data_IF_551676481949
#
_entry.id   IF_551676481949
#
_cell.length_a   1.000
_cell.length_b   1.000
_cell.length_c   1.000
_cell.angle_alpha   90.00
_cell.angle_beta   90.00
_cell.angle_gamma   90.00
#
_symmetry.space_group_name_H-M   'P 1'
#
loop_
_entity.id
_entity.type
_entity.pdbx_description
1 polymer ?
#
# COMPACT_ATOMS: atom_id res chain seq x y z
N UNK A 1 -33.32 -25.06 -23.15
CA UNK A 1 -32.00 -24.27 -23.31
C UNK A 1 -31.14 -24.55 -22.15
N UNK A 2 -30.34 -24.54 -21.99
CA UNK A 2 -29.58 -24.73 -20.53
C UNK A 2 -28.36 -23.57 -20.87
N UNK A 3 -27.57 -22.35 -20.34
CA UNK A 3 -26.80 -21.87 -20.13
C UNK A 3 -25.44 -22.28 -19.14
N UNK A 4 -23.96 -22.50 -19.88
CA UNK A 4 -22.94 -22.15 -19.24
C UNK A 4 -22.26 -21.28 -18.60
N UNK A 5 -22.56 -20.79 -17.31
CA UNK A 5 -21.87 -19.41 -16.76
C UNK A 5 -20.36 -19.88 -16.83
N UNK A 6 -19.77 -18.70 -16.57
CA UNK A 6 -17.77 -18.24 -16.30
C UNK A 6 -17.74 -19.19 -15.27
N UNK A 7 -18.52 -19.66 -14.25
CA UNK A 7 -17.62 -20.34 -13.34
C UNK A 7 -18.26 -21.78 -13.98
N UNK A 8 -18.95 -22.24 -14.82
CA UNK A 8 -18.60 -23.73 -15.36
C UNK A 8 -19.88 -24.22 -15.18
N UNK A 9 -20.68 -23.52 -13.87
CA UNK A 9 -22.11 -24.38 -13.77
C UNK A 9 -23.19 -23.83 -14.95
N UNK A 10 -24.25 -24.64 -14.91
CA UNK A 10 -24.96 -24.93 -15.33
C UNK A 10 -25.95 -24.98 -15.15
N UNK A 11 -27.07 -23.98 -15.83
CA UNK A 11 -27.93 -23.15 -15.52
C UNK A 11 -29.86 -23.07 -16.59
N UNK A 12 -30.41 -23.30 -15.90
CA UNK A 12 -31.78 -22.99 -16.97
C UNK A 12 -31.55 -21.38 -17.74
N UNK A 13 -31.93 -21.86 -19.00
CA UNK A 13 -32.15 -20.40 -19.53
C UNK A 13 -33.41 -19.34 -18.84
N UNK A 14 -33.23 -18.35 -18.73
CA UNK A 14 -33.37 -17.12 -17.97
C UNK A 14 -33.79 -15.87 -19.43
N UNK A 15 -34.61 -15.62 -20.55
CA UNK A 15 -34.84 -14.88 -21.23
C UNK A 15 -34.64 -13.37 -20.44
N UNK A 16 -35.44 -13.06 -19.43
CA UNK A 16 -35.62 -11.76 -19.05
C UNK A 16 -34.34 -11.04 -18.63
N UNK A 17 -33.30 -11.82 -18.41
CA UNK A 17 -32.12 -11.35 -18.17
C UNK A 17 -31.38 -10.72 -19.38
N UNK A 18 -31.89 -11.40 -20.58
CA UNK A 18 -31.06 -10.34 -21.28
C UNK A 18 -32.17 -9.16 -22.08
N UNK A 19 -33.52 -9.17 -21.79
CA UNK A 19 -34.58 -7.78 -21.84
C UNK A 19 -33.85 -6.84 -21.14
N UNK A 20 -33.52 -7.56 -19.24
CA UNK A 20 -33.15 -6.01 -18.57
C UNK A 20 -31.80 -5.67 -19.02
N UNK A 21 -30.87 -6.78 -19.26
CA UNK A 21 -29.46 -5.70 -19.66
C UNK A 21 -29.75 -4.81 -21.08
N UNK A 22 -30.66 -5.50 -22.08
CA UNK A 22 -30.89 -4.49 -23.17
C UNK A 22 -31.40 -3.53 -22.38
N UNK A 23 -32.11 -3.24 -21.98
CA UNK A 23 -33.29 -2.11 -21.15
C UNK A 23 -32.53 -0.93 -20.27
N UNK A 24 -31.82 -2.06 -19.84
CA UNK A 24 -30.92 -0.86 -18.60
C UNK A 24 -29.59 -0.44 -19.58
N UNK A 25 -29.01 -0.94 -20.83
CA UNK A 25 -28.18 -0.31 -21.80
C UNK A 25 -28.51 0.96 -22.50
N UNK A 26 -29.97 0.71 -22.78
CA UNK A 26 -30.25 1.21 -23.61
C UNK A 26 -31.19 2.76 -22.63
N UNK A 27 -31.63 2.32 -21.49
CA UNK A 27 -31.79 3.73 -20.20
C UNK A 27 -30.72 4.18 -20.15
N UNK A 28 -29.40 3.92 -20.32
CA UNK A 28 -28.44 5.08 -20.23
C UNK A 28 -27.91 5.92 -20.89
N UNK A 29 -28.16 5.07 -22.30
CA UNK A 29 -28.42 6.61 -23.53
C UNK A 29 -30.17 7.11 -23.59
N UNK A 30 -30.63 7.02 -22.70
CA UNK A 30 -31.80 7.96 -23.01
C UNK A 30 -32.90 6.94 -23.98
N UNK A 31 -32.89 5.92 -23.44
CA UNK A 31 -34.01 4.81 -24.27
C UNK A 31 -35.24 4.33 -23.22
N UNK A 32 -36.16 4.48 -22.78
CA UNK A 32 -37.14 4.39 -22.23
C UNK A 32 -38.01 2.56 -21.92
N UNK A 33 -38.06 2.55 -23.69
CA UNK A 33 -38.86 1.21 -24.41
C UNK A 33 -38.47 0.14 -23.92
N UNK A 34 -38.68 -0.46 -22.80
CA UNK A 34 -39.06 -1.96 -22.36
C UNK A 34 -39.53 -3.15 -23.29
N UNK A 35 -40.55 -2.71 -24.53
CA UNK A 35 -41.32 -3.63 -25.04
C UNK A 35 -40.02 -3.88 -26.79
N UNK A 36 -39.26 -2.56 -26.71
CA UNK A 36 -38.74 -2.69 -27.84
C UNK A 36 -37.14 -3.40 -27.23
N UNK A 37 -37.21 -3.23 -25.67
CA UNK A 37 -36.30 -4.11 -25.91
C UNK A 37 -36.08 -6.20 -25.48
N UNK A 38 -37.61 -6.26 -25.07
CA UNK A 38 -38.35 -7.70 -25.82
C UNK A 38 -38.30 -7.81 -26.74
N UNK A 39 -38.33 -6.98 -27.82
CA UNK A 39 -38.59 -7.41 -29.48
C UNK A 39 -37.04 -8.08 -29.80
N UNK A 40 -35.81 -7.04 -29.46
CA UNK A 40 -34.46 -7.28 -29.60
C UNK A 40 -34.00 -8.50 -29.05
N UNK A 41 -34.78 -8.85 -27.39
CA UNK A 41 -34.64 -10.10 -27.14
C UNK A 41 -35.15 -11.55 -27.79
N UNK A 42 -36.58 -11.53 -28.25
CA UNK A 42 -37.17 -12.29 -29.01
C UNK A 42 -36.15 -12.62 -30.46
N UNK A 43 -35.52 -11.65 -31.38
CA UNK A 43 -34.54 -11.77 -32.07
C UNK A 43 -33.02 -12.33 -31.60
N UNK A 44 -32.66 -12.21 -30.27
CA UNK A 44 -31.62 -13.01 -30.00
C UNK A 44 -31.93 -14.30 -29.91
N UNK A 45 -33.41 -14.63 -29.11
CA UNK A 45 -33.64 -16.10 -29.04
C UNK A 45 -34.23 -16.71 -30.29
N UNK A 46 -34.02 -15.97 -31.47
CA UNK A 46 -34.05 -16.86 -32.80
C UNK A 46 -32.80 -17.34 -33.45
N UNK A 47 -31.89 -16.21 -33.12
CA UNK A 47 -30.29 -16.54 -32.89
C UNK A 47 -29.87 -17.58 -32.75
N UNK A 48 -30.13 -17.82 -31.33
CA UNK A 48 -29.78 -19.02 -30.04
C UNK A 48 -30.17 -20.18 -30.83
N UNK A 49 -31.57 -19.99 -31.47
CA UNK A 49 -32.02 -21.65 -31.38
C UNK A 49 -31.90 -21.83 -32.99
N UNK A 50 -31.17 -21.11 -33.94
CA UNK A 50 -30.35 -21.58 -35.26
C UNK A 50 -29.07 -22.44 -35.10
N UNK A 51 -28.66 -22.08 -33.67
CA UNK A 51 -27.47 -23.02 -33.73
C UNK A 51 -27.82 -24.25 -33.08
N UNK A 52 -28.88 -24.81 -32.68
CA UNK A 52 -28.99 -26.21 -32.36
C UNK A 52 -28.29 -26.72 -31.43
N UNK A 53 -27.70 -25.57 -30.30
CA UNK A 53 -26.75 -26.03 -29.13
C UNK A 53 -28.10 -26.06 -28.23
N UNK A 54 -27.75 -27.59 -27.08
CA UNK A 54 -28.49 -27.54 -25.62
C UNK A 54 -27.99 -27.04 -24.61
N UNK A 55 -27.01 -26.68 -24.93
CA UNK A 55 -25.71 -25.62 -24.14
C UNK A 55 -25.22 -25.08 -24.74
N UNK A 56 -25.23 -23.45 -24.32
CA UNK A 56 -24.60 -22.31 -24.23
C UNK A 56 -23.89 -21.44 -23.71
N UNK A 57 -22.62 -21.21 -24.14
CA UNK A 57 -22.00 -20.16 -22.88
C UNK A 57 -22.51 -18.90 -22.82
N UNK A 58 -22.07 -18.04 -21.53
CA UNK A 58 -23.03 -16.54 -21.27
C UNK A 58 -22.57 -15.68 -22.03
N UNK A 59 -21.28 -16.04 -22.24
CA UNK A 59 -20.37 -14.83 -23.20
C UNK A 59 -21.05 -15.31 -24.76
N UNK A 60 -21.07 -16.46 -24.89
CA UNK A 60 -21.32 -16.51 -26.64
C UNK A 60 -23.45 -15.61 -26.59
N UNK A 61 -23.98 -15.48 -25.73
CA UNK A 61 -25.26 -14.83 -25.68
C UNK A 61 -25.19 -14.06 -25.63
N UNK A 62 -23.79 -13.07 -25.34
CA UNK A 62 -23.67 -11.80 -25.09
C UNK A 62 -23.26 -11.26 -26.11
N UNK A 63 -22.29 -11.90 -27.21
CA UNK A 63 -21.66 -11.51 -28.56
C UNK A 63 -23.09 -11.67 -29.37
N UNK A 64 -24.18 -12.43 -29.46
CA UNK A 64 -25.29 -12.58 -29.89
C UNK A 64 -26.08 -11.19 -30.02
N UNK A 65 -26.60 -10.43 -28.60
CA UNK A 65 -26.85 -9.32 -28.19
C UNK A 65 -26.38 -8.52 -28.43
N UNK A 66 -24.52 -8.07 -28.27
CA UNK A 66 -24.38 -7.26 -29.40
C UNK A 66 -24.16 -7.21 -31.25
N UNK A 67 -24.12 -8.37 -31.12
CA UNK A 67 -24.79 -8.57 -33.30
C UNK A 67 -26.06 -7.95 -33.20
N UNK A 68 -26.90 -8.72 -32.52
CA UNK A 68 -28.46 -8.32 -32.77
C UNK A 68 -28.69 -6.83 -32.51
N UNK A 69 -28.09 -5.83 -31.20
CA UNK A 69 -28.70 -4.65 -31.12
C UNK A 69 -27.57 -3.92 -32.48
N UNK A 70 -26.22 -3.98 -32.86
CA UNK A 70 -25.50 -3.54 -33.78
C UNK A 70 -26.58 -4.01 -35.56
N UNK A 71 -27.04 -4.49 -35.91
CA UNK A 71 -27.89 -5.13 -36.73
C UNK A 71 -29.29 -4.68 -37.46
N UNK A 72 -29.82 -3.89 -35.75
CA UNK A 72 -31.30 -3.64 -35.41
C UNK A 72 -31.23 -2.19 -35.85
N UNK A 73 -29.54 -1.31 -36.19
CA UNK A 73 -29.74 -0.25 -35.54
C UNK A 73 -29.75 0.75 -34.49
N UNK A 74 -29.37 0.12 -33.64
CA UNK A 74 -29.57 0.57 -32.24
C UNK A 74 -27.97 1.02 -31.40
N UNK A 75 -26.90 1.53 -32.86
CA UNK A 75 -25.72 2.14 -32.00
C UNK A 75 -25.47 2.18 -31.33
N UNK A 76 -26.35 3.14 -30.21
CA UNK A 76 -25.66 3.54 -29.42
C UNK A 76 -25.91 3.03 -27.86
N UNK A 77 -27.04 2.11 -28.04
CA UNK A 77 -27.70 0.94 -27.26
C UNK A 77 -26.86 -0.04 -27.24
N UNK A 78 -25.81 -0.66 -28.48
CA UNK A 78 -24.72 -1.47 -28.73
C UNK A 78 -23.91 -0.75 -27.72
N UNK A 79 -23.15 0.04 -27.92
CA UNK A 79 -21.68 1.02 -27.31
C UNK A 79 -21.86 0.94 -26.27
N UNK A 80 -22.96 1.53 -25.43
CA UNK A 80 -23.11 1.29 -24.05
C UNK A 80 -23.42 0.04 -23.41
N UNK A 81 -23.80 -1.33 -24.29
CA UNK A 81 -24.01 -2.71 -23.84
C UNK A 81 -22.31 -3.42 -23.54
N UNK A 82 -21.70 -3.02 -24.81
CA UNK A 82 -20.04 -3.45 -25.01
C UNK A 82 -19.69 -2.60 -23.96
N UNK A 83 -19.35 -1.31 -23.81
CA UNK A 83 -18.72 -0.78 -22.73
C UNK A 83 -18.77 -0.87 -20.94
N UNK A 84 -20.10 -1.36 -20.66
CA UNK A 84 -20.73 -2.00 -20.04
C UNK A 84 -20.05 -2.95 -19.64
N UNK A 85 -20.13 -4.13 -20.68
CA UNK A 85 -19.63 -5.95 -20.52
C UNK A 85 -17.87 -5.69 -20.44
N UNK A 86 -17.38 -5.16 -21.25
CA UNK A 86 -15.89 -4.58 -20.93
C UNK A 86 -15.58 -4.25 -19.26
N UNK A 87 -16.31 -3.36 -18.99
CA UNK A 87 -16.03 -3.10 -17.48
C UNK A 87 -16.07 -3.94 -16.58
N UNK A 88 -16.84 -4.53 -16.34
CA UNK A 88 -17.38 -5.78 -15.64
C UNK A 88 -16.78 -6.75 -15.87
N UNK A 89 -16.21 -7.50 -17.30
CA UNK A 89 -15.37 -8.11 -17.26
C UNK A 89 -13.57 -7.93 -16.63
N UNK A 90 -13.28 -6.32 -16.91
CA UNK A 90 -11.77 -5.90 -16.03
C UNK A 90 -12.49 -6.12 -14.93
N UNK A 91 -13.46 -5.50 -13.80
CA UNK A 91 -13.72 -5.77 -12.70
C UNK A 91 -13.79 -6.99 -12.06
N UNK A 92 -14.02 -7.81 -12.58
CA UNK A 92 -14.13 -9.44 -12.55
C UNK A 92 -12.26 -9.96 -12.52
N UNK A 93 -11.27 -9.83 -13.84
CA UNK A 93 -10.45 -10.32 -13.92
C UNK A 93 -8.96 -9.33 -12.65
N UNK A 94 -9.53 -7.94 -12.07
CA UNK A 94 -8.91 -7.68 -11.26
C UNK A 94 -8.95 -8.33 -10.17
N UNK A 95 -10.38 -8.66 -9.75
CA UNK A 95 -10.89 -9.13 -8.68
C UNK A 95 -10.25 -10.93 -8.42
N UNK A 96 -9.89 -11.75 -9.06
CA UNK A 96 -9.36 -12.65 -9.85
C UNK A 96 -8.25 -12.94 -9.71
N UNK A 97 -7.52 -11.88 -10.10
CA UNK A 97 -5.47 -11.75 -10.00
C UNK A 97 -5.85 -11.55 -8.17
N UNK A 98 -6.51 -10.50 -8.11
CA UNK A 98 -6.16 -9.83 -6.64
C UNK A 98 -6.05 -11.24 -5.80
N UNK A 99 -7.44 -12.25 -5.88
CA UNK A 99 -7.58 -13.19 -4.66
C UNK A 99 -6.29 -14.20 -5.21
N UNK A 100 -6.37 -14.31 -6.05
CA UNK A 100 -4.50 -15.25 -6.43
C UNK A 100 -3.79 -14.66 -5.86
N UNK A 101 -3.63 -13.69 -5.58
CA UNK A 101 -2.46 -12.77 -5.06
C UNK A 101 -2.36 -12.74 -3.49
N UNK A 102 -3.43 -12.56 -2.92
CA UNK A 102 -3.69 -13.03 -1.75
C UNK A 102 -3.74 -14.57 -1.13
N UNK A 103 -4.09 -15.31 -1.99
CA UNK A 103 -3.86 -17.06 -1.28
C UNK A 103 -2.50 -17.43 -1.83
N UNK A 104 -1.40 -16.36 -2.62
CA UNK A 104 -0.41 -16.96 -3.03
C UNK A 104 0.84 -16.20 -1.48
N UNK A 105 0.18 -14.97 -1.00
CA UNK A 105 0.62 -14.53 0.28
C UNK A 105 0.60 -15.26 1.45
N UNK A 106 -0.71 -15.98 1.54
CA UNK A 106 -1.38 -16.56 2.59
C UNK A 106 -0.31 -17.98 2.68
N UNK A 107 -0.13 -19.09 1.73
CA UNK A 107 0.86 -20.00 1.48
C UNK A 107 1.89 -19.56 1.53
N UNK A 108 2.81 -18.73 1.42
CA UNK A 108 4.20 -18.04 1.50
C UNK A 108 4.59 -18.41 3.20
N UNK A 109 5.93 -19.11 3.08
CA UNK A 109 6.28 -19.47 4.46
C UNK A 109 7.69 -19.09 4.55
N UNK A 110 8.35 -18.12 3.75
CA UNK A 110 9.83 -18.16 3.62
C UNK A 110 10.35 -16.77 3.64
N UNK A 111 9.86 -15.64 3.95
CA UNK A 111 10.56 -14.39 3.41
C UNK A 111 10.46 -13.27 4.39
N UNK A 112 11.56 -14.18 5.16
CA UNK A 112 12.23 -13.01 6.22
C UNK A 112 13.42 -12.02 5.95
N UNK A 113 12.90 -10.85 5.68
CA UNK A 113 13.91 -9.64 5.19
C UNK A 113 13.62 -8.45 6.41
N UNK A 114 14.95 -7.12 6.03
CA UNK A 114 14.67 -6.45 6.51
C UNK A 114 13.43 -5.56 6.82
N UNK A 115 12.59 -5.50 5.22
CA UNK A 115 11.76 -5.33 5.57
C UNK A 115 10.12 -6.03 5.70
N UNK A 116 9.84 -6.96 5.19
CA UNK A 116 8.93 -7.84 5.62
C UNK A 116 9.48 -9.21 6.23
N UNK A 117 8.47 -9.25 7.63
CA UNK A 117 8.33 -10.53 8.52
C UNK A 117 7.52 -11.27 7.97
N UNK A 118 7.91 -12.99 8.02
CA UNK A 118 6.81 -14.19 8.18
C UNK A 118 5.44 -13.89 9.11
N UNK A 119 5.26 -12.69 9.94
CA UNK A 119 4.19 -12.63 10.74
C UNK A 119 2.74 -12.45 10.50
N UNK A 120 1.67 -12.54 11.12
CA UNK A 120 0.41 -12.39 10.59
C UNK A 120 0.13 -10.78 10.02
N UNK A 121 0.80 -9.98 10.80
CA UNK A 121 0.62 -8.52 10.75
C UNK A 121 1.19 -7.96 9.79
N UNK A 122 2.92 -9.20 9.19
CA UNK A 122 3.33 -8.92 7.36
C UNK A 122 2.24 -9.17 6.55
N UNK A 123 1.69 -10.44 6.84
CA UNK A 123 0.81 -11.05 5.83
C UNK A 123 -0.65 -9.93 5.33
N UNK A 124 -1.03 -9.24 6.67
CA UNK A 124 -2.06 -8.65 6.60
C UNK A 124 -1.56 -7.29 6.12
N UNK A 125 -0.34 -6.44 6.45
CA UNK A 125 0.23 -5.27 5.48
C UNK A 125 0.51 -5.87 3.55
N UNK A 126 0.72 -6.70 3.75
CA UNK A 126 0.79 -7.33 2.12
C UNK A 126 -0.19 -7.08 1.32
N UNK A 127 -1.22 -8.36 1.90
CA UNK A 127 -2.65 -8.23 1.66
C UNK A 127 -3.33 -6.51 1.25
N UNK A 128 -2.79 -5.77 2.44
CA UNK A 128 -3.82 -4.38 1.71
C UNK A 128 -2.71 -3.41 1.11
N UNK A 129 -1.74 -3.72 0.37
CA UNK A 129 -0.88 -3.56 -0.56
C UNK A 129 -1.06 -3.84 -1.71
N UNK A 130 -1.42 -5.20 -2.12
CA UNK A 130 -1.87 -5.51 -3.18
C UNK A 130 -2.88 -4.92 -3.38
N UNK A 131 -4.23 -4.51 -2.54
CA UNK A 131 -5.18 -4.54 -2.92
C UNK A 131 -5.60 -2.81 -2.42
N UNK A 132 -4.23 -2.45 -2.19
CA UNK A 132 -4.04 -0.61 -2.32
C UNK A 132 -3.50 -0.57 -3.83
N UNK A 133 -2.63 -1.09 -4.45
CA UNK A 133 -1.91 -1.09 -5.55
C UNK A 133 -2.94 -1.01 -6.59
N UNK A 134 -3.84 -2.25 -6.63
CA UNK A 134 -4.87 -2.67 -7.51
C UNK A 134 -6.16 -1.29 -7.90
N UNK A 135 -6.33 -1.05 -6.64
CA UNK A 135 -7.39 0.38 -6.39
C UNK A 135 -7.12 1.36 -7.20
N UNK A 136 -5.72 1.72 -6.76
CA UNK A 136 -5.00 3.15 -7.83
C UNK A 136 -5.27 2.53 -9.22
N UNK A 137 -3.97 1.46 -9.10
CA UNK A 137 -4.05 1.40 -11.02
C UNK A 137 -5.77 1.69 -11.51
N UNK A 138 -6.65 1.11 -10.85
CA UNK A 138 -7.89 0.94 -11.88
C UNK A 138 -8.77 2.01 -11.37
N UNK A 139 -8.45 3.22 -10.57
CA UNK A 139 -9.29 3.74 -10.05
C UNK A 139 -9.23 5.07 -9.87
N UNK A 140 -7.77 5.75 -9.71
CA UNK A 140 -7.05 7.00 -9.51
C UNK A 140 -5.97 7.52 -10.59
N UNK A 141 -5.14 6.65 -10.44
CA UNK A 141 -4.08 6.55 -11.89
C UNK A 141 -4.81 6.66 -13.11
N UNK A 142 -4.31 7.82 -13.91
CA UNK A 142 -4.47 7.90 -15.41
C UNK A 142 -4.69 6.64 -16.34
N UNK A 143 -5.61 6.38 -17.37
CA UNK A 143 -5.08 4.60 -17.55
C UNK A 143 -4.17 4.87 -18.62
N UNK A 144 -3.65 5.89 -19.15
CA UNK A 144 -1.96 5.56 -19.80
C UNK A 144 -1.54 5.37 -19.12
N UNK A 145 -0.97 6.00 -17.71
CA UNK A 145 -0.25 5.77 -16.37
C UNK A 145 -0.04 4.66 -15.81
N UNK A 146 -0.56 4.14 -15.85
CA UNK A 146 -1.13 2.50 -15.21
C UNK A 146 -1.12 1.64 -16.22
N UNK A 147 -1.10 1.58 -17.53
CA UNK A 147 -0.92 0.96 -18.50
C UNK A 147 0.58 1.07 -18.64
N UNK A 148 1.40 1.98 -18.65
CA UNK A 148 2.96 2.27 -18.93
C UNK A 148 3.31 1.42 -17.70
N UNK A 149 3.12 1.97 -16.41
CA UNK A 149 3.57 1.55 -15.65
C UNK A 149 3.48 -0.01 -15.39
N UNK A 150 2.35 -1.13 -16.01
CA UNK A 150 1.89 -2.49 -15.99
C UNK A 150 2.74 -3.29 -17.10
N UNK A 151 3.03 -2.15 -18.29
CA UNK A 151 3.82 -3.09 -19.52
C UNK A 151 5.52 -2.53 -19.08
N UNK A 152 5.89 -1.87 -17.59
CA UNK A 152 7.49 -1.60 -17.22
C UNK A 152 8.32 -0.19 -18.12
N UNK A 153 7.38 0.67 -18.51
CA UNK A 153 7.59 1.51 -19.27
C UNK A 153 8.04 2.89 -18.22
N UNK A 154 7.39 2.96 -17.30
CA UNK A 154 7.64 3.65 -16.04
C UNK A 154 7.30 2.78 -14.67
N UNK A 155 8.14 3.05 -13.71
CA UNK A 155 8.00 2.77 -12.31
C UNK A 155 6.95 3.75 -11.62
N UNK A 156 6.12 3.58 -10.89
CA UNK A 156 5.37 4.27 -10.16
C UNK A 156 5.92 3.67 -9.02
N UNK A 157 7.03 4.63 -7.93
CA UNK A 157 7.83 3.98 -6.92
C UNK A 157 6.22 4.08 -5.36
N UNK A 158 6.31 2.87 -4.54
CA UNK A 158 5.44 2.42 -3.37
C UNK A 158 3.88 3.06 -4.03
N UNK A 159 3.71 2.29 -4.91
CA UNK A 159 2.52 2.45 -5.63
C UNK A 159 0.78 2.34 -4.81
N UNK A 160 1.36 1.27 -3.92
CA UNK A 160 0.65 1.04 -2.66
C UNK A 160 0.54 2.07 -1.36
N UNK A 161 0.78 3.06 -1.43
CA UNK A 161 0.82 4.38 -0.92
C UNK A 161 0.97 5.75 -1.47
N UNK A 162 0.14 5.42 -2.53
CA UNK A 162 -0.09 6.37 -3.99
C UNK A 162 -0.66 7.44 -3.55
N UNK A 163 -1.94 7.11 -2.44
CA UNK A 163 -2.67 8.58 -1.51
C UNK A 163 -2.12 9.41 -0.80
N UNK A 164 -3.06 10.33 -0.26
CA UNK A 164 -2.31 11.87 0.52
C UNK A 164 -1.45 10.96 1.55
N UNK A 165 -0.12 10.34 1.24
CA UNK A 165 -0.02 9.77 2.92
C UNK A 165 1.91 10.79 2.61
N UNK A 166 2.17 10.85 3.99
CA UNK A 166 3.28 11.56 4.25
C UNK A 166 4.77 10.51 3.57
N UNK A 167 5.48 10.74 3.14
CA UNK A 167 6.49 9.74 2.37
C UNK A 167 7.65 9.82 3.34
N UNK A 168 8.46 10.66 3.68
CA UNK A 168 9.50 11.00 4.34
C UNK A 168 9.38 12.36 5.38
N UNK A 169 10.24 12.04 6.55
CA UNK A 169 10.11 12.84 7.84
C UNK A 169 11.57 13.41 7.91
N UNK A 170 11.73 15.27 8.08
CA UNK A 170 13.00 15.64 8.42
C UNK A 170 12.36 16.04 9.88
N UNK A 171 12.53 15.51 11.18
CA UNK A 171 12.19 15.94 12.57
C UNK A 171 12.65 16.46 13.37
N UNK A 172 12.33 17.56 13.53
CA UNK A 172 13.00 18.61 14.81
C UNK A 172 13.07 18.11 16.04
N UNK A 173 14.08 17.00 16.21
CA UNK A 173 14.06 16.45 17.55
C UNK A 173 14.69 17.66 18.51
N UNK A 174 15.21 18.63 18.60
CA UNK A 174 15.74 19.52 19.62
C UNK A 174 14.43 20.24 20.52
N UNK A 175 13.54 20.43 19.19
CA UNK A 175 11.88 21.05 19.81
C UNK A 175 11.23 20.36 20.36
N UNK A 176 11.39 19.36 19.87
CA UNK A 176 10.22 18.07 20.87
C UNK A 176 11.05 18.02 22.51
N UNK A 177 11.98 17.81 22.21
CA UNK A 177 12.64 17.08 23.60
C UNK A 177 12.65 18.62 24.25
N UNK A 178 13.05 19.69 24.31
CA UNK A 178 13.58 21.11 24.63
C UNK A 178 11.96 21.58 25.48
N UNK A 179 10.80 21.30 24.43
CA UNK A 179 9.37 21.44 24.85
C UNK A 179 8.33 20.28 25.35
N UNK A 180 8.50 19.08 25.38
CA UNK A 180 7.87 18.15 25.28
C UNK A 180 6.89 17.82 24.20
N UNK A 181 6.26 17.05 24.31
CA UNK A 181 5.12 17.07 22.86
C UNK A 181 3.87 16.38 23.48
N UNK A 182 2.72 16.16 22.48
CA UNK A 182 1.56 15.58 22.81
C UNK A 182 1.52 13.99 21.80
N UNK A 183 1.29 12.85 22.87
CA UNK A 183 1.32 11.94 21.30
C UNK A 183 -0.31 11.07 21.55
N UNK A 184 -0.77 11.95 21.59
CA UNK A 184 -2.20 11.97 21.35
C UNK A 184 -3.20 11.21 22.53
N UNK A 185 -2.46 10.73 23.78
CA UNK A 185 -2.80 10.44 24.89
C UNK A 185 -2.39 10.96 25.85
N UNK A 186 -1.67 11.69 26.05
CA UNK A 186 -1.24 12.66 27.11
C UNK A 186 -0.11 13.71 26.42
N UNK A 187 0.49 14.25 27.93
CA UNK A 187 1.55 15.00 27.15
C UNK A 187 2.97 14.45 28.03
N UNK A 188 4.38 14.03 26.87
CA UNK A 188 5.15 13.87 27.46
C UNK A 188 6.45 14.87 28.00
N UNK A 189 6.59 14.94 29.15
CA UNK A 189 7.70 16.00 28.95
C UNK A 189 9.05 16.22 28.51
N UNK A 190 10.26 17.36 28.92
CA UNK A 190 11.13 17.08 28.64
C UNK A 190 11.69 15.91 29.28
N UNK A 191 12.98 15.14 28.68
CA UNK A 191 13.78 14.55 28.92
C UNK A 191 14.87 15.27 30.17
N UNK A 192 15.58 14.53 31.45
CA UNK A 192 16.54 14.92 32.49
C UNK A 192 17.68 14.62 32.03
N UNK A 193 17.94 13.17 31.83
CA UNK A 193 18.92 12.54 31.15
C UNK A 193 19.40 11.67 30.33
N UNK A 194 20.75 11.47 29.58
CA UNK A 194 20.71 10.96 28.45
C UNK A 194 19.77 9.77 28.24
N UNK A 195 19.83 8.83 28.99
CA UNK A 195 19.00 7.47 28.57
C UNK A 195 17.43 8.02 28.41
N UNK A 196 16.96 8.77 29.38
CA UNK A 196 15.63 9.45 28.85
C UNK A 196 15.47 10.47 27.59
N UNK A 197 16.38 11.14 27.18
CA UNK A 197 16.37 11.71 25.89
C UNK A 197 16.30 10.46 24.71
N UNK A 198 17.19 9.87 24.91
CA UNK A 198 17.67 8.44 23.75
C UNK A 198 16.15 7.85 23.46
N UNK A 199 15.56 7.36 24.54
CA UNK A 199 14.15 6.59 24.57
C UNK A 199 13.27 7.52 24.28
N UNK A 200 13.32 8.43 24.24
CA UNK A 200 12.31 9.63 23.78
C UNK A 200 12.48 10.14 22.12
N UNK A 201 13.49 10.23 21.85
CA UNK A 201 14.25 9.43 20.46
C UNK A 201 13.60 8.83 19.93
N UNK A 202 13.81 7.40 20.54
CA UNK A 202 13.38 6.29 19.68
C UNK A 202 12.03 6.26 19.74
N UNK A 203 10.97 6.68 20.84
CA UNK A 203 9.20 6.81 20.75
C UNK A 203 9.14 7.39 19.47
N UNK A 204 9.58 8.72 19.04
CA UNK A 204 9.33 9.59 18.20
C UNK A 204 9.14 9.46 16.82
N UNK A 205 10.29 8.05 16.66
CA UNK A 205 10.94 7.65 15.66
C UNK A 205 9.75 6.14 15.37
N UNK A 206 9.62 5.50 16.60
CA UNK A 206 8.56 4.57 16.57
C UNK A 206 7.23 5.26 16.24
N UNK A 207 6.89 5.90 16.72
CA UNK A 207 5.09 6.57 16.85
C UNK A 207 5.15 7.40 15.14
N UNK A 208 5.68 8.24 14.67
CA UNK A 208 6.17 8.83 13.24
C UNK A 208 5.94 7.52 12.62
N UNK A 209 6.42 6.44 12.67
CA UNK A 209 6.44 5.41 11.79
C UNK A 209 4.60 5.06 11.30
N UNK A 210 4.15 5.06 11.66
CA UNK A 210 3.01 4.71 11.66
C UNK A 210 1.95 5.87 10.73
N UNK A 211 2.47 7.15 10.71
CA UNK A 211 1.86 8.00 9.58
C UNK A 211 3.00 8.29 8.96
N UNK A 212 3.38 7.56 8.52
CA UNK A 212 4.54 7.57 7.15
C UNK A 212 4.46 6.81 6.78
N UNK A 213 5.50 6.43 5.35
CA UNK A 213 5.64 4.91 5.25
C UNK A 213 7.14 5.40 4.48
N UNK A 214 7.86 6.52 4.05
CA UNK A 214 9.16 6.03 3.38
C UNK A 214 10.30 6.26 5.07
N UNK A 215 11.14 7.24 4.97
CA UNK A 215 12.52 7.13 5.59
C UNK A 215 12.31 8.52 6.81
N UNK A 216 13.05 8.20 8.27
CA UNK A 216 12.71 9.09 9.03
C UNK A 216 14.14 9.61 9.32
N UNK A 217 14.61 11.36 9.65
CA UNK A 217 15.57 11.34 9.57
C UNK A 217 15.76 12.54 11.34
N UNK A 218 16.38 12.35 11.68
CA UNK A 218 16.85 13.70 12.67
C UNK A 218 18.51 14.84 12.48
N UNK A 219 17.76 15.68 11.84
CA UNK A 219 18.84 15.98 10.71
C UNK A 219 20.16 17.32 11.50
N UNK A 220 19.99 17.00 12.91
CA UNK A 220 20.62 17.72 13.96
C UNK A 220 21.29 16.67 14.91
N UNK A 221 21.03 15.44 15.22
CA UNK A 221 21.54 14.96 16.23
C UNK A 221 22.15 15.17 17.30
N UNK A 222 23.23 14.94 17.21
CA UNK A 222 24.35 15.72 18.17
C UNK A 222 24.40 16.92 18.78
N UNK A 223 23.71 18.11 18.12
CA UNK A 223 23.54 19.21 18.39
C UNK A 223 21.82 19.43 19.15
N UNK A 224 21.01 18.34 19.18
CA UNK A 224 19.50 18.37 19.35
C UNK A 224 19.79 17.37 20.40
N UNK A 225 20.54 16.68 20.52
CA UNK A 225 20.39 16.05 21.94
C UNK A 225 21.87 15.99 23.12
N UNK A 226 22.69 16.90 22.77
CA UNK A 226 24.00 17.49 23.82
C UNK A 226 23.11 18.06 24.85
N UNK A 227 22.42 18.99 24.81
CA UNK A 227 21.64 19.69 26.10
C UNK A 227 21.47 18.65 27.36
N UNK A 228 21.17 17.29 27.01
CA UNK A 228 20.81 16.57 27.87
C UNK A 228 21.88 15.38 28.50
N UNK A 229 22.84 15.75 27.70
CA UNK A 229 24.42 15.33 28.98
C UNK A 229 24.98 15.73 29.18
N UNK A 230 24.47 16.69 29.41
CA UNK A 230 25.64 17.88 30.33
C UNK A 230 25.63 16.95 32.03
N UNK A 231 26.57 16.97 31.95
CA UNK A 231 27.40 15.95 34.15
C UNK A 231 26.80 14.70 33.74
N UNK A 232 26.68 14.16 32.26
CA UNK A 232 26.57 12.74 31.84
C UNK A 232 28.53 12.25 32.14
N UNK A 233 28.58 11.16 32.79
CA UNK A 233 29.75 10.52 32.32
C UNK A 233 29.79 9.83 31.17
N UNK A 234 30.88 9.53 30.29
CA UNK A 234 30.75 8.94 29.21
C UNK A 234 30.27 7.81 29.13
N UNK A 235 30.27 6.72 30.16
CA UNK A 235 29.32 5.13 30.40
C UNK A 235 27.73 5.28 30.42
N UNK A 236 27.55 6.58 31.27
CA UNK A 236 25.88 7.02 30.80
C UNK A 236 25.61 7.81 29.31
N UNK A 237 26.42 7.74 28.43
CA UNK A 237 26.46 8.36 27.02
C UNK A 237 26.52 7.41 26.30
N UNK A 238 27.23 6.66 26.55
CA UNK A 238 27.51 5.21 25.83
C UNK A 238 26.16 4.18 25.72
N UNK A 239 26.33 4.04 27.16
CA UNK A 239 24.44 3.28 27.29
C UNK A 239 23.65 3.38 27.14
N UNK A 240 23.41 5.24 26.45
CA UNK A 240 22.13 5.75 26.17
C UNK A 240 21.87 5.26 24.52
N UNK A 241 23.61 5.40 24.53
CA UNK A 241 23.12 5.27 22.58
C UNK A 241 23.43 3.54 22.34
N UNK A 242 23.83 3.03 23.03
CA UNK A 242 23.64 1.28 22.68
C UNK A 242 22.10 0.99 22.93
N UNK A 243 21.88 1.67 23.85
CA UNK A 243 19.96 1.55 24.08
C UNK A 243 19.39 2.08 22.45
N UNK A 244 19.26 2.92 22.31
CA UNK A 244 19.30 3.63 21.05
C UNK A 244 19.20 2.73 19.99
N UNK A 245 20.79 2.42 19.41
CA UNK A 245 20.66 1.42 18.21
C UNK A 245 20.04 0.12 18.21
N UNK A 246 20.07 -0.22 19.60
CA UNK A 246 19.26 -1.99 19.84
C UNK A 246 17.77 -1.71 19.92
N UNK A 247 16.98 -0.55 20.02
CA UNK A 247 16.08 -0.24 20.11
C UNK A 247 15.45 0.18 18.54
N UNK A 248 16.39 0.81 17.93
CA UNK A 248 16.28 0.81 16.10
C UNK A 248 16.21 -0.16 15.15
N UNK A 249 16.67 -1.49 16.23
CA UNK A 249 17.58 -2.65 15.56
C UNK A 249 16.14 -3.77 16.26
N UNK A 250 15.34 -3.62 17.23
CA UNK A 250 14.70 -4.86 17.27
C UNK A 250 12.60 -4.19 17.89
N UNK A 251 12.93 -3.31 17.89
CA UNK A 251 11.65 -3.03 18.13
C UNK A 251 10.99 -2.48 16.45
N UNK A 252 9.40 -2.81 16.27
CA UNK A 252 8.90 -2.07 15.61
C UNK A 252 7.31 -1.92 15.69
N UNK A 253 7.30 -0.67 15.16
CA UNK A 253 5.62 -0.11 15.56
C UNK A 253 4.63 -0.69 14.58
N UNK A 254 4.78 -0.45 13.48
CA UNK A 254 3.90 -0.50 11.99
C UNK A 254 3.69 -2.06 11.98
N UNK A 255 2.59 -1.97 10.94
CA UNK A 255 2.23 -3.42 10.54
C UNK A 255 3.49 -3.93 9.73
N UNK A 256 3.57 -5.36 9.68
CA UNK A 256 4.69 -5.58 8.46
C UNK A 256 6.17 -6.28 9.53
N UNK A 257 5.95 -5.59 10.94
CA UNK A 257 7.37 -5.91 12.07
C UNK A 257 8.51 -5.18 11.11
N UNK A 258 8.21 -4.12 10.52
CA UNK A 258 9.27 -3.44 9.87
C UNK A 258 10.00 -2.10 11.10
N UNK A 259 11.36 -2.29 11.31
CA UNK A 259 11.91 -1.66 11.92
C UNK A 259 12.09 -0.18 11.15
N UNK A 260 12.23 0.71 11.89
CA UNK A 260 12.46 2.34 11.74
C UNK A 260 13.13 2.31 10.57
N UNK A 261 12.91 2.83 9.45
CA UNK A 261 13.73 3.58 8.63
C UNK A 261 14.43 4.64 8.68
N UNK A 262 15.45 4.72 9.15
CA UNK A 262 15.41 5.63 10.08
C UNK A 262 17.15 6.27 10.05
N UNK A 263 17.65 7.86 9.57
CA UNK A 263 19.05 8.32 9.41
C UNK A 263 18.94 9.36 10.84
N UNK A 264 21.32 9.56 11.43
CA UNK A 264 20.99 10.49 12.15
C UNK A 264 22.32 11.24 11.33
N UNK A 265 21.95 12.39 11.59
CA UNK A 265 22.86 13.01 11.20
C UNK A 265 23.91 13.85 12.10
N UNK A 266 25.14 13.77 12.07
CA UNK A 266 25.56 13.93 12.73
C UNK A 266 27.38 14.74 12.22
N UNK A 267 28.07 15.94 13.37
CA UNK A 267 29.28 16.20 12.85
C UNK A 267 28.86 18.33 12.83
N UNK A 268 27.84 18.44 13.32
CA UNK A 268 27.77 19.89 13.74
C UNK A 268 28.00 20.35 14.63
N UNK A 269 27.51 19.96 15.73
CA UNK A 269 28.14 20.10 17.12
C UNK A 269 29.84 20.03 17.69
N UNK A 270 29.90 21.12 17.36
CA UNK A 270 31.55 21.10 18.14
C UNK A 270 32.05 20.96 19.23
N UNK A 271 30.73 20.98 20.24
CA UNK A 271 30.98 21.41 22.06
C UNK A 271 30.99 20.04 22.16
N UNK A 272 31.60 20.31 23.76
CA UNK A 272 32.11 19.34 24.39
C UNK A 272 30.70 17.88 24.23
N UNK A 273 29.98 18.31 24.70
CA UNK A 273 28.69 17.59 24.81
C UNK A 273 28.32 16.88 22.98
N UNK A 274 28.41 17.73 22.22
CA UNK A 274 28.31 17.13 20.77
C UNK A 274 28.79 16.49 20.39
N UNK A 275 30.27 16.27 20.85
CA UNK A 275 31.41 15.01 20.41
C UNK A 275 31.27 14.22 21.30
N UNK A 276 31.05 14.10 22.46
CA UNK A 276 30.74 13.00 23.25
C UNK A 276 29.61 12.64 22.87
N UNK A 277 28.41 12.83 22.31
CA UNK A 277 27.08 12.41 21.60
C UNK A 277 27.68 11.44 20.23
N UNK A 278 28.83 12.21 19.70
CA UNK A 278 29.02 11.69 18.52
C UNK A 278 29.69 10.04 18.43
N UNK A 279 30.95 10.82 19.46
CA UNK A 279 32.28 9.50 19.70
C UNK A 279 31.29 8.42 20.35
N UNK A 280 30.49 8.73 21.05
CA UNK A 280 29.71 7.14 21.75
C UNK A 280 29.02 6.62 20.80
N UNK A 281 27.84 7.51 20.19
CA UNK A 281 26.87 6.69 19.11
C UNK A 281 28.02 5.72 18.04
N UNK A 282 29.21 6.57 17.52
CA UNK A 282 29.96 5.62 16.98
C UNK A 282 30.63 4.66 16.87
N UNK A 283 30.87 4.44 18.31
CA UNK A 283 31.21 3.58 18.84
C UNK A 283 30.69 2.43 19.35
N UNK A 284 29.30 2.76 19.83
CA UNK A 284 28.09 1.99 20.08
C UNK A 284 27.75 1.15 18.54
N UNK A 285 27.68 2.09 17.48
CA UNK A 285 27.21 1.34 16.34
C UNK A 285 28.50 0.14 15.86
N UNK A 286 29.79 0.72 15.94
CA UNK A 286 31.16 0.29 15.56
C UNK A 286 31.02 -1.25 16.72
N UNK A 287 30.69 -0.93 17.80
CA UNK A 287 30.77 -2.80 18.56
C UNK A 287 29.46 -3.46 17.88
N UNK A 288 28.71 -2.72 17.51
CA UNK A 288 27.39 -3.72 16.77
C UNK A 288 26.42 -4.05 17.91
N UNK A 289 25.47 -5.20 17.61
CA UNK A 289 24.47 -5.94 17.98
C UNK A 289 25.28 -6.63 19.37
N UNK A 290 24.76 -7.77 19.86
CA UNK A 290 24.97 -8.26 21.26
C UNK A 290 26.17 -8.90 21.04
N UNK A 291 26.07 -9.90 19.38
CA UNK A 291 27.19 -10.60 19.67
C UNK A 291 27.90 -10.11 18.45
N UNK A 292 27.68 -8.42 17.82
CA UNK A 292 28.71 -7.47 16.72
C UNK A 292 28.25 -7.65 16.00
N UNK A 293 26.79 -8.18 15.54
CA UNK A 293 26.08 -8.08 14.31
C UNK A 293 25.92 -6.76 14.00
N UNK A 294 25.90 -6.53 12.74
CA UNK A 294 26.05 -4.72 12.09
C UNK A 294 24.40 -4.45 12.19
N UNK A 295 24.49 -3.24 12.65
CA UNK A 295 23.45 -2.46 12.94
C UNK A 295 22.57 -2.18 11.66
N UNK A 296 21.33 -2.85 11.21
CA UNK A 296 20.83 -1.85 9.94
C UNK A 296 20.67 -0.77 10.08
N UNK A 297 20.19 -0.29 10.74
CA UNK A 297 19.32 1.40 11.61
C UNK A 297 20.21 1.38 12.69
N UNK A 298 20.30 3.27 13.04
CA UNK A 298 20.44 4.62 11.61
C UNK A 298 21.05 4.35 10.91
N UNK A 299 21.12 4.80 9.31
CA UNK A 299 22.03 5.24 8.58
C UNK A 299 22.64 6.11 9.13
N UNK A 300 24.19 6.41 9.24
CA UNK A 300 24.75 7.52 9.75
C UNK A 300 25.05 8.48 9.08
N UNK A 301 25.00 9.69 8.93
CA UNK A 301 25.71 10.67 7.92
C UNK A 301 26.65 11.32 8.87
N UNK A 302 27.40 11.76 8.16
CA UNK A 302 28.46 12.72 8.69
C UNK A 302 28.59 13.56 8.23
N UNK A 303 28.64 15.16 8.62
CA UNK A 303 28.52 16.35 8.02
C UNK A 303 30.04 17.12 8.36
N UNK A 304 30.91 17.06 7.12
CA UNK A 304 32.31 17.69 7.37
C UNK A 304 31.71 19.23 6.86
N UNK A 305 32.26 20.14 8.02
CA UNK A 305 32.44 21.68 7.59
C UNK A 305 33.60 21.87 6.79
#
# INVERSE_FOLDING_TARGET
MMIRKRDGRVVEFDETKITDAIFEAAKSVGGADRQLAMELTLNVLKALKNENKQTVDVEHIQDIVEKVLIESGHARTAKSYILYRARRTGMRSSRSELMDTVAEILKETDRDNANISNSPSAKMLQIASAASREFYLNRLIPEEMATAHKRGDIHIHDLDFYGKTLNCLNIPLGRLLAKGFNNGHGFIRPPRRPGSATALAAIILQSSQNDMFGGQSFGYFDTDIAPFMEGASEEEVFQAMEALVYNLNSMHSRAGAQVPFSSLNLGLDTSENGRKVTRNLLNAYAKGLGRGENPIFPNVIFRVK
#
